data_IF_876659781524
#
_entry.id   IF_876659781524
#
_cell.length_a   1.000
_cell.length_b   1.000
_cell.length_c   1.000
_cell.angle_alpha   90.00
_cell.angle_beta   90.00
_cell.angle_gamma   90.00
#
_symmetry.space_group_name_H-M   'P 1'
#
loop_
_entity.id
_entity.type
_entity.pdbx_description
1 polymer ?
#
# COMPACT_ATOMS: atom_id res chain seq x y z
N UNK A 1 -12.74 1.16 9.37
CA UNK A 1 -11.77 0.57 9.86
C UNK A 1 -11.57 -0.83 9.74
N UNK A 2 -10.91 -1.41 9.53
CA UNK A 2 -10.37 -2.56 9.26
C UNK A 2 -9.41 -2.85 10.53
N UNK A 3 -9.29 -3.88 11.10
CA UNK A 3 -8.48 -4.30 12.50
C UNK A 3 -7.76 -6.12 12.25
N UNK A 4 -6.71 -6.01 13.01
CA UNK A 4 -6.38 -7.27 13.53
C UNK A 4 -7.32 -8.68 13.60
N UNK A 5 -8.62 -8.15 14.35
CA UNK A 5 -9.52 -9.12 14.70
C UNK A 5 -10.47 -9.26 13.36
N UNK A 6 -10.48 -7.97 12.44
CA UNK A 6 -11.10 -8.58 11.14
C UNK A 6 -10.02 -9.02 9.96
N UNK A 7 -8.64 -9.07 10.58
CA UNK A 7 -7.89 -10.43 9.72
C UNK A 7 -7.82 -11.46 9.98
N UNK A 8 -8.57 -11.81 11.03
CA UNK A 8 -7.84 -13.43 11.90
C UNK A 8 -6.85 -13.19 12.53
N UNK A 9 -6.53 -12.48 12.76
CA UNK A 9 -5.38 -12.40 13.39
C UNK A 9 -4.32 -12.95 12.29
N UNK A 10 -4.38 -12.95 11.25
CA UNK A 10 -3.21 -13.40 9.72
C UNK A 10 -2.84 -11.82 9.41
N UNK A 11 -1.40 -11.85 9.68
CA UNK A 11 -0.56 -11.02 9.44
C UNK A 11 -0.17 -10.74 7.89
N UNK A 12 0.36 -9.61 7.71
CA UNK A 12 0.85 -8.90 6.14
C UNK A 12 2.15 -9.99 6.14
N UNK A 13 2.30 -10.46 4.90
CA UNK A 13 1.61 -10.21 3.80
C UNK A 13 1.04 -10.88 2.82
N UNK A 14 0.40 -12.34 3.80
CA UNK A 14 -0.16 -12.82 3.24
C UNK A 14 -2.11 -12.17 2.38
N UNK A 15 -1.89 -12.94 1.42
CA UNK A 15 -3.31 -12.21 0.90
C UNK A 15 -4.48 -12.18 1.63
N UNK A 16 -4.70 -13.02 2.33
CA UNK A 16 -6.18 -13.08 3.16
C UNK A 16 -6.84 -11.85 3.65
N UNK A 17 -6.23 -11.03 4.32
CA UNK A 17 -6.42 -9.86 5.25
C UNK A 17 -6.74 -8.52 4.01
N UNK A 18 -6.25 -8.92 3.23
CA UNK A 18 -5.98 -7.62 1.81
C UNK A 18 -7.69 -7.81 1.10
N UNK A 19 -7.94 -9.01 0.92
CA UNK A 19 -9.11 -9.77 0.05
C UNK A 19 -10.36 -9.57 1.20
N UNK A 20 -10.02 -9.26 2.96
CA UNK A 20 -11.29 -9.38 3.78
C UNK A 20 -11.38 -7.78 3.52
N UNK A 21 -9.95 -6.86 3.69
CA UNK A 21 -10.27 -5.33 3.88
C UNK A 21 -11.41 -4.96 2.28
N UNK A 22 -10.82 -5.51 1.25
CA UNK A 22 -11.62 -5.01 -0.05
C UNK A 22 -12.94 -5.64 0.39
N UNK A 23 -13.37 -6.55 0.91
CA UNK A 23 -14.66 -7.10 0.58
C UNK A 23 -15.58 -6.33 1.43
N UNK A 24 -15.14 -6.20 2.72
CA UNK A 24 -15.51 -5.26 3.89
C UNK A 24 -15.87 -3.84 3.62
N UNK A 25 -15.12 -3.25 2.93
CA UNK A 25 -15.45 -1.83 2.33
C UNK A 25 -15.81 -1.65 1.16
N UNK A 26 -16.45 -2.96 0.21
CA UNK A 26 -16.47 -2.61 -0.89
C UNK A 26 -15.72 -1.88 -1.79
N UNK A 27 -14.28 -2.55 -1.94
CA UNK A 27 -13.45 -1.61 -2.85
C UNK A 27 -12.88 -2.17 -4.06
N UNK A 28 -13.47 -1.11 -4.96
CA UNK A 28 -12.70 -1.68 -6.12
C UNK A 28 -10.75 -1.70 -5.94
N UNK A 29 -9.75 -2.45 -6.21
CA UNK A 29 -8.57 -2.36 -6.13
C UNK A 29 -7.87 -1.93 -6.95
N UNK A 30 -8.78 -1.68 -8.40
CA UNK A 30 -7.99 -0.20 -9.58
C UNK A 30 -8.56 0.79 -9.33
N UNK A 31 -9.08 1.29 -8.46
CA UNK A 31 -9.46 2.91 -8.61
C UNK A 31 -8.49 3.53 -6.95
N UNK A 32 -7.65 2.37 -6.42
CA UNK A 32 -7.01 2.48 -4.75
C UNK A 32 -5.73 2.27 -5.05
N UNK A 33 -5.15 3.01 -3.90
CA UNK A 33 -3.58 3.28 -3.62
C UNK A 33 -3.76 2.56 -2.33
N UNK A 34 -2.66 1.52 -1.56
CA UNK A 34 -1.60 1.60 -0.55
C UNK A 34 -0.36 2.12 -0.46
N UNK A 35 -0.19 2.55 0.82
CA UNK A 35 0.83 3.36 1.54
C UNK A 35 1.16 2.47 2.35
N UNK A 36 2.64 2.06 2.16
CA UNK A 36 3.02 1.39 3.56
C UNK A 36 4.81 1.73 3.85
N UNK A 37 5.03 1.51 4.84
CA UNK A 37 6.48 1.81 5.11
C UNK A 37 7.54 0.55 5.07
N UNK A 38 6.54 -0.75 4.78
CA UNK A 38 7.23 -1.81 5.01
C UNK A 38 6.86 -2.82 3.06
N UNK A 39 7.92 -2.65 2.52
CA UNK A 39 8.37 -2.97 1.32
C UNK A 39 7.39 -4.23 0.47
N UNK A 40 7.61 -5.13 1.37
CA UNK A 40 7.23 -6.65 1.16
C UNK A 40 5.32 -6.65 1.32
N UNK A 41 4.92 -5.42 1.99
CA UNK A 41 3.70 -5.71 2.68
C UNK A 41 2.79 -5.78 1.69
N UNK A 42 3.13 -4.38 0.30
CA UNK A 42 2.87 -3.64 -0.65
C UNK A 42 2.78 -4.77 -2.02
N UNK A 43 3.15 -6.34 -2.02
CA UNK A 43 3.04 -7.23 -3.12
C UNK A 43 1.44 -7.72 -3.10
N UNK A 44 0.83 -7.69 -1.97
CA UNK A 44 -0.46 -8.06 -2.39
C UNK A 44 -1.67 -7.19 -2.40
N UNK A 45 -1.44 -6.01 -2.32
CA UNK A 45 -2.16 -5.22 -2.88
C UNK A 45 -2.08 -4.66 -4.20
N UNK A 46 -0.95 -4.88 -4.83
CA UNK A 46 -0.75 -4.37 -6.82
C UNK A 46 -0.45 -5.88 -7.24
N UNK A 47 -0.61 -6.62 -6.80
CA UNK A 47 -1.19 -8.30 -6.99
C UNK A 47 -2.70 -7.94 -7.73
N UNK A 48 -3.38 -7.19 -6.38
CA UNK A 48 -4.83 -7.04 -6.34
C UNK A 48 -5.38 -5.85 -7.43
N UNK A 49 -4.07 -5.37 -7.96
CA UNK A 49 -4.73 -4.15 -9.13
C UNK A 49 -4.35 -3.09 -8.26
N UNK A 50 -4.10 -2.51 -6.97
CA UNK A 50 -3.94 -1.11 -6.18
C UNK A 50 -2.51 -0.82 -7.01
N UNK A 51 -2.63 0.64 -7.03
CA UNK A 51 -1.26 1.56 -6.93
C UNK A 51 -0.88 1.09 -5.95
N UNK A 52 0.45 1.11 -5.79
CA UNK A 52 1.32 0.88 -4.60
C UNK A 52 2.47 1.86 -4.34
N UNK A 53 2.79 2.66 -3.17
CA UNK A 53 3.26 3.40 -2.71
C UNK A 53 4.21 3.07 -1.39
N UNK A 54 5.77 3.18 -1.64
CA UNK A 54 6.75 3.00 -0.52
C UNK A 54 7.01 4.19 0.21
N UNK A 55 7.06 3.86 1.37
CA UNK A 55 7.30 5.20 2.29
C UNK A 55 8.98 4.83 2.76
N UNK A 56 9.92 5.89 2.04
CA UNK A 56 11.31 5.23 2.71
C UNK A 56 11.32 5.69 3.97
N UNK A 57 12.16 4.55 4.46
CA UNK A 57 13.08 4.64 5.67
C UNK A 57 14.28 4.15 6.44
N UNK A 58 14.39 4.12 7.28
CA UNK A 58 16.57 3.76 7.66
C UNK A 58 16.20 2.32 7.74
N UNK A 59 15.09 2.18 7.93
CA UNK A 59 14.98 0.25 8.69
C UNK A 59 15.39 -0.73 7.07
N UNK A 60 16.43 -1.16 7.05
CA UNK A 60 16.78 -2.26 6.22
C UNK A 60 15.74 -3.24 5.76
N UNK A 61 15.48 -4.04 6.68
CA UNK A 61 14.42 -4.79 6.76
C UNK A 61 12.78 -4.40 6.13
N UNK A 62 12.61 -3.36 6.34
CA UNK A 62 11.50 -3.01 5.69
C UNK A 62 11.55 -2.09 4.26
N UNK A 63 12.94 -1.60 4.19
CA UNK A 63 13.48 -1.25 2.33
C UNK A 63 13.37 -2.92 1.94
N UNK A 64 13.52 -4.46 2.45
CA UNK A 64 13.50 -5.18 1.45
C UNK A 64 12.58 -5.40 0.21
N UNK A 65 12.56 -5.48 -0.82
CA UNK A 65 12.29 -5.43 -2.18
C UNK A 65 11.30 -4.33 -2.10
N UNK A 66 12.07 -3.35 -2.09
CA UNK A 66 11.65 -1.61 -2.48
C UNK A 66 11.93 -1.14 -3.61
N UNK A 67 12.97 -2.03 -4.43
CA UNK A 67 12.96 -2.05 -6.05
C UNK A 67 12.55 -2.58 -6.69
N UNK A 68 11.37 -3.84 -6.07
CA UNK A 68 10.73 -4.76 -6.91
C UNK A 68 9.35 -4.00 -7.90
N UNK A 69 8.88 -4.36 -9.25
CA UNK A 69 8.10 -4.50 -9.91
C UNK A 69 6.71 -3.76 -9.21
N UNK A 70 6.19 -4.22 -8.11
CA UNK A 70 5.38 -4.14 -7.33
C UNK A 70 5.39 -3.05 -6.77
N UNK A 71 6.01 -2.17 -6.62
CA UNK A 71 6.26 -0.56 -6.17
C UNK A 71 6.46 0.10 -6.99
N UNK A 72 5.23 1.03 -6.82
CA UNK A 72 4.95 2.03 -8.32
C UNK A 72 5.59 2.98 -7.78
N UNK A 73 5.83 3.76 -6.68
CA UNK A 73 6.04 4.80 -6.17
C UNK A 73 6.75 4.96 -4.72
N UNK A 74 7.71 5.82 -5.00
CA UNK A 74 8.29 5.74 -3.60
C UNK A 74 8.15 7.10 -2.76
N UNK A 75 8.38 7.58 -1.71
CA UNK A 75 8.35 8.77 -0.92
C UNK A 75 8.52 9.05 0.34
N UNK A 76 9.69 9.87 0.92
CA UNK A 76 9.85 10.09 1.84
C UNK A 76 9.10 11.17 3.06
N UNK A 77 8.41 11.94 1.94
CA UNK A 77 7.57 12.70 2.62
C UNK A 77 5.87 12.14 1.79
N UNK A 78 5.04 11.75 2.06
CA UNK A 78 4.06 11.63 1.96
C UNK A 78 3.14 12.82 1.96
N UNK A 79 3.16 13.78 2.81
CA UNK A 79 2.52 15.44 2.36
C UNK A 79 2.93 16.06 1.51
N UNK A 80 4.17 16.11 0.90
CA UNK A 80 4.79 16.61 -0.06
C UNK A 80 4.37 15.90 -1.31
N UNK A 81 4.23 14.65 -1.23
CA UNK A 81 3.66 13.60 -2.34
C UNK A 81 2.16 13.75 -2.64
N UNK A 82 1.40 14.08 -1.39
CA UNK A 82 -0.41 14.39 -1.77
C UNK A 82 -0.35 15.55 -2.57
N UNK A 83 0.27 16.64 -2.02
CA UNK A 83 0.41 17.91 -2.58
C UNK A 83 0.63 17.86 -3.93
N UNK A 84 1.82 17.56 -4.53
CA UNK A 84 1.79 16.86 -6.03
C UNK A 84 0.76 16.09 -7.17
N UNK A 85 0.13 15.48 -6.11
CA UNK A 85 -0.78 14.65 -6.71
C UNK A 85 -2.36 15.90 -7.14
N UNK A 86 -2.38 16.18 -6.08
CA UNK A 86 -3.73 17.15 -6.16
C UNK A 86 -3.20 18.11 -6.62
N UNK A 87 -2.57 18.83 -7.02
CA UNK A 87 -1.75 20.17 -8.35
C UNK A 87 -1.99 19.37 -9.44
N UNK A 88 -1.42 18.11 -10.02
CA UNK A 88 -1.28 17.62 -10.94
C UNK A 88 -3.21 17.63 -11.42
N UNK A 89 -4.23 17.29 -10.27
CA UNK A 89 -5.69 17.35 -10.88
C UNK A 89 -6.02 18.82 -11.32
N UNK A 90 -5.96 19.91 -11.16
CA UNK A 90 -6.19 21.13 -11.15
C UNK A 90 -5.62 21.95 -12.36
N UNK A 91 -4.54 21.23 -12.84
CA UNK A 91 -3.81 21.41 -14.25
C UNK A 91 -4.38 20.59 -15.05
#
# INVERSE_FOLDING_TARGET
IFDIVDSNFVPKPTMEPYKKLVEKHNIDPNLCVLIEDIARNLKPAYEMGMKTIWIENDEPWAAKFSDSDFINYKTNNLMEFLKQINLLKVA
#
